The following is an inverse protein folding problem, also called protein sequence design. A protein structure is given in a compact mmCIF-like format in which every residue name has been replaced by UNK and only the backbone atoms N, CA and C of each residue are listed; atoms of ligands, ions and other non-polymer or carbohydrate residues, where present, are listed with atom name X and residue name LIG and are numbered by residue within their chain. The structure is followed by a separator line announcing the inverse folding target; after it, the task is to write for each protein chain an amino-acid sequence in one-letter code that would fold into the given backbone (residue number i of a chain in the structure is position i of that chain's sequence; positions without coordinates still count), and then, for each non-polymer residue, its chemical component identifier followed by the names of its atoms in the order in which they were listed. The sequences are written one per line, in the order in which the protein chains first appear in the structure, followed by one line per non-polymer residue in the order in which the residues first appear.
data_IF_886434751116
#
_entry.id   IF_886434751116
#
_cell.length_a   1.000
_cell.length_b   1.000
_cell.length_c   1.000
_cell.angle_alpha   90.00
_cell.angle_beta   90.00
_cell.angle_gamma   90.00
#
_symmetry.space_group_name_H-M   'P 1'
#
loop_
_entity.id
_entity.type
_entity.pdbx_description
1 polymer ?
#
# COMPACT_ATOMS: atom_id res chain seq x y z
N UNK A 1 -16.27 -26.96 -3.84
CA UNK A 1 -15.88 -25.46 -3.81
C UNK A 1 -14.51 -25.74 -3.27
N UNK A 2 -13.83 -25.10 -4.10
CA UNK A 2 -12.31 -25.02 -4.25
C UNK A 2 -12.06 -23.94 -3.38
N UNK A 3 -11.55 -24.04 -2.02
CA UNK A 3 -11.45 -23.22 -1.42
C UNK A 3 -9.84 -22.10 -1.60
N UNK A 4 -10.44 -21.16 -2.28
CA UNK A 4 -9.49 -20.12 -2.32
C UNK A 4 -8.15 -20.34 -1.51
N UNK A 5 -7.46 -20.38 -1.42
CA UNK A 5 -5.92 -19.87 -0.53
C UNK A 5 -6.09 -18.22 -0.33
N UNK A 6 -6.87 -17.84 0.85
CA UNK A 6 -6.80 -16.68 0.98
C UNK A 6 -5.85 -16.01 0.99
N UNK A 7 -5.45 -15.26 0.25
CA UNK A 7 -4.38 -14.34 -0.07
C UNK A 7 -4.38 -13.08 0.50
N UNK A 8 -3.73 -13.51 1.57
CA UNK A 8 -3.62 -12.17 3.01
C UNK A 8 -2.24 -10.82 2.51
N UNK A 9 -1.63 -10.85 1.00
CA UNK A 9 -1.25 -9.51 0.98
C UNK A 9 -2.05 -10.10 -1.27
N UNK A 10 -2.05 -8.39 -1.39
CA UNK A 10 -2.39 -8.31 -2.91
C UNK A 10 -1.50 -7.07 -3.44
N UNK A 11 -1.26 -7.38 -4.59
CA UNK A 11 -0.61 -6.14 -5.31
C UNK A 11 -1.78 -5.10 -5.21
N UNK A 12 -1.81 -3.97 -5.37
CA UNK A 12 -2.63 -2.89 -5.75
C UNK A 12 -1.80 -1.46 -6.88
N UNK A 13 -0.95 -1.38 -7.12
CA UNK A 13 0.33 -1.26 -8.14
C UNK A 13 1.19 -1.83 -8.70
N UNK A 14 1.05 -1.72 -10.13
CA UNK A 14 2.00 -2.73 -11.05
C UNK A 14 3.24 -1.43 -10.48
N UNK A 15 4.69 -2.61 -11.01
CA UNK A 15 5.89 -1.69 -11.02
C UNK A 15 6.17 -0.89 -12.23
N UNK A 16 6.95 0.34 -12.06
CA UNK A 16 7.23 1.24 -13.33
C UNK A 16 8.67 1.05 -13.41
N UNK A 17 8.71 1.37 -14.28
CA UNK A 17 10.47 1.62 -15.14
C UNK A 17 10.96 2.81 -14.68
N UNK A 18 12.11 2.54 -14.42
CA UNK A 18 12.64 4.10 -13.80
C UNK A 18 12.76 5.33 -15.37
N UNK A 19 12.50 6.29 -14.63
CA UNK A 19 12.16 7.33 -15.81
C UNK A 19 12.93 8.69 -15.07
N UNK A 20 13.66 9.66 -15.77
CA UNK A 20 14.10 11.16 -15.46
C UNK A 20 15.64 10.94 -14.29
N UNK A 21 16.24 9.90 -14.58
CA UNK A 21 17.53 9.88 -13.64
C UNK A 21 16.84 9.14 -12.33
N UNK A 22 15.36 8.90 -12.42
CA UNK A 22 15.06 7.54 -11.22
C UNK A 22 15.40 6.11 -11.84
N UNK A 23 15.31 5.40 -10.86
CA UNK A 23 15.45 3.87 -10.71
C UNK A 23 14.13 3.30 -11.11
N UNK A 24 14.13 2.47 -11.42
CA UNK A 24 12.99 1.54 -11.66
C UNK A 24 12.19 0.80 -10.36
N UNK A 25 10.60 0.84 -10.05
CA UNK A 25 10.31 0.96 -8.95
C UNK A 25 9.67 -0.49 -8.91
N UNK A 26 9.33 -1.51 -8.03
CA UNK A 26 8.78 -2.86 -8.65
C UNK A 26 7.09 -2.68 -8.08
N UNK A 27 6.11 -3.73 -7.98
CA UNK A 27 5.12 -3.21 -7.93
C UNK A 27 4.85 -3.14 -6.32
N UNK A 28 3.56 -2.26 -5.70
CA UNK A 28 3.16 -2.14 -4.81
C UNK A 28 2.26 -3.10 -3.83
N UNK A 29 2.70 -4.36 -3.02
CA UNK A 29 1.44 -5.04 -2.22
C UNK A 29 1.41 -4.36 -0.82
N UNK A 30 0.11 -5.06 -0.97
CA UNK A 30 -0.60 -4.53 0.16
C UNK A 30 -1.75 -5.56 1.25
N UNK A 31 -1.82 -5.20 2.79
CA UNK A 31 -2.41 -6.94 3.54
C UNK A 31 -3.87 -6.59 2.73
N UNK A 32 -4.26 -7.62 2.89
CA UNK A 32 -5.85 -7.85 2.89
C UNK A 32 -6.46 -6.91 3.65
N UNK A 33 -6.09 -6.61 4.78
CA UNK A 33 -6.66 -5.30 5.74
C UNK A 33 -6.75 -4.14 4.91
N UNK A 34 -6.16 -3.79 3.92
CA UNK A 34 -5.26 -2.43 3.56
C UNK A 34 -5.27 -2.01 1.84
N UNK A 35 -6.26 -3.57 1.40
CA UNK A 35 -5.75 -3.52 -0.12
C UNK A 35 -6.66 -2.64 -0.81
N UNK A 36 -7.21 -1.85 -0.30
CA UNK A 36 -8.71 -1.33 -0.86
C UNK A 36 -8.44 0.98 -0.60
N UNK A 37 -7.33 0.37 0.12
CA UNK A 37 -6.53 1.86 0.85
C UNK A 37 -6.86 2.26 2.04
N UNK A 38 -6.09 3.28 3.03
CA UNK A 38 -6.59 3.37 3.93
C UNK A 38 -7.56 4.86 4.47
N UNK A 39 -8.73 4.81 5.55
CA UNK A 39 -9.41 5.96 5.88
C UNK A 39 -7.93 7.51 5.76
N UNK A 40 -9.31 8.17 5.33
CA UNK A 40 -8.28 9.43 5.33
C UNK A 40 -7.63 10.01 6.96
N UNK A 41 -6.63 10.36 7.12
CA UNK A 41 -5.90 10.94 7.94
C UNK A 41 -6.64 12.02 8.82
N UNK A 42 -6.68 12.17 10.00
CA UNK A 42 -7.61 13.02 10.68
C UNK A 42 -7.15 14.69 11.20
N UNK A 43 -7.82 15.83 10.94
CA UNK A 43 -7.47 16.64 10.80
C UNK A 43 -6.54 17.11 11.78
N UNK A 44 -5.09 17.30 11.18
CA UNK A 44 -3.96 17.89 11.81
C UNK A 44 -3.34 16.97 11.87
N UNK A 45 -3.72 15.79 11.57
CA UNK A 45 -2.78 14.46 11.64
C UNK A 45 -1.74 14.31 10.09
N UNK A 46 -0.85 15.21 10.42
CA UNK A 46 0.40 15.01 8.97
C UNK A 46 1.06 13.76 9.13
N UNK A 47 1.15 12.59 10.14
CA UNK A 47 1.78 11.97 9.19
C UNK A 47 1.62 10.54 10.83
N UNK A 48 1.68 8.61 10.66
CA UNK A 48 1.70 8.23 11.37
C UNK A 48 2.24 8.39 13.05
N UNK A 49 3.37 9.58 12.87
CA UNK A 49 3.99 9.52 13.84
C UNK A 49 3.72 10.64 15.07
N UNK A 50 1.97 11.21 14.53
CA UNK A 50 1.48 12.12 15.57
C UNK A 50 0.92 11.77 16.41
N UNK A 51 0.53 10.42 16.11
CA UNK A 51 -0.12 9.51 17.24
C UNK A 51 0.44 9.67 18.67
N UNK A 52 1.98 10.13 19.05
CA UNK A 52 2.58 9.99 20.15
C UNK A 52 2.95 11.03 20.32
N UNK A 53 2.31 11.81 20.54
CA UNK A 53 2.61 13.71 20.96
C UNK A 53 2.08 13.71 22.02
#
# INVERSE_FOLDING_TARGET
MTQQLEKFIFQVEEGREGSDGRPSVGPVYRSVFAKDGFPEPIEGMDSCWDVFR
#
